data_IF_013322396462
#
_entry.id   IF_013322396462
#
_cell.length_a   1.000
_cell.length_b   1.000
_cell.length_c   1.000
_cell.angle_alpha   90.00
_cell.angle_beta   90.00
_cell.angle_gamma   90.00
#
_symmetry.space_group_name_H-M   'P 1'
#
loop_
_entity.id
_entity.type
_entity.pdbx_description
1 polymer ?
#
# COMPACT_ATOMS: atom_id res chain seq x y z
N UNK A 1 -3.66 -12.37 -18.76
CA UNK A 1 -3.21 -11.11 -17.71
C UNK A 1 -3.55 -10.71 -16.74
N UNK A 2 -3.12 -10.63 -15.37
CA UNK A 2 -3.83 -11.08 -14.23
C UNK A 2 -4.38 -9.02 -13.81
N UNK A 3 -4.02 -8.68 -14.70
CA UNK A 3 -4.61 -6.89 -14.43
C UNK A 3 -3.57 -6.03 -14.06
N UNK A 4 -2.91 -6.29 -13.68
CA UNK A 4 -1.63 -5.38 -13.07
C UNK A 4 -0.53 -5.08 -13.96
N UNK A 5 -0.65 -3.57 -13.69
CA UNK A 5 0.09 -2.89 -14.76
C UNK A 5 1.31 -2.62 -14.70
N UNK A 6 2.32 -2.01 -15.23
CA UNK A 6 4.05 -2.16 -14.36
C UNK A 6 3.58 -0.35 -14.56
N UNK A 7 4.86 0.61 -14.87
CA UNK A 7 4.65 2.19 -14.49
C UNK A 7 4.28 2.28 -15.75
N UNK A 8 4.80 1.88 -17.11
CA UNK A 8 4.72 2.20 -18.08
C UNK A 8 3.35 2.50 -18.83
N UNK A 9 2.38 1.30 -18.37
CA UNK A 9 1.26 0.91 -19.19
C UNK A 9 0.37 1.63 -17.94
N UNK A 10 0.59 1.92 -16.66
CA UNK A 10 -0.42 2.58 -15.73
C UNK A 10 -0.74 4.10 -16.33
N UNK A 11 -1.86 4.42 -15.55
CA UNK A 11 -2.29 6.01 -16.19
C UNK A 11 -1.71 7.03 -14.70
N UNK A 12 -1.96 7.95 -15.16
CA UNK A 12 -1.51 9.10 -13.85
C UNK A 12 -2.99 9.26 -12.97
N UNK A 13 -2.86 9.07 -11.64
CA UNK A 13 -3.98 9.30 -10.63
C UNK A 13 -4.40 10.35 -11.03
N UNK A 14 -5.69 10.85 -10.75
CA UNK A 14 -5.93 12.40 -11.01
C UNK A 14 -5.12 12.81 -9.35
N UNK A 15 -4.89 12.50 -8.06
CA UNK A 15 -4.61 13.38 -6.94
C UNK A 15 -3.28 13.33 -7.08
N UNK A 16 -2.29 13.15 -7.92
CA UNK A 16 -0.90 13.11 -8.06
C UNK A 16 -0.12 14.23 -7.49
N UNK A 17 -0.41 15.25 -7.92
CA UNK A 17 -0.14 16.30 -7.12
C UNK A 17 0.01 16.77 -5.93
N UNK A 18 -1.37 16.21 -5.42
CA UNK A 18 -1.40 16.44 -4.09
C UNK A 18 -0.48 15.75 -3.49
N UNK A 19 -0.36 14.24 -3.43
CA UNK A 19 0.69 13.60 -3.58
C UNK A 19 1.87 13.21 -3.42
N UNK A 20 2.64 14.24 -4.64
CA UNK A 20 3.90 14.42 -4.74
C UNK A 20 3.81 15.72 -3.46
N UNK A 21 2.67 16.73 -3.16
CA UNK A 21 2.94 17.59 -2.32
C UNK A 21 3.46 17.23 -1.07
N UNK A 22 2.23 16.22 -1.25
CA UNK A 22 2.29 15.49 0.90
C UNK A 22 3.74 15.20 0.78
N UNK A 23 4.60 14.33 0.51
CA UNK A 23 5.57 13.84 0.62
C UNK A 23 6.68 14.52 0.26
N UNK A 24 6.52 15.42 0.24
CA UNK A 24 7.88 16.61 -0.08
C UNK A 24 7.55 17.77 0.87
N UNK A 25 6.89 17.55 2.21
CA UNK A 25 6.38 18.49 2.73
C UNK A 25 7.31 18.36 4.17
N UNK A 26 7.72 19.62 4.31
CA UNK A 26 8.47 19.79 6.03
C UNK A 26 7.90 19.33 7.12
N UNK A 27 8.23 18.00 7.48
CA UNK A 27 7.89 17.14 8.89
C UNK A 27 8.24 17.97 10.27
N UNK A 28 6.79 18.36 10.94
CA UNK A 28 6.78 18.88 11.98
C UNK A 28 6.29 17.82 13.03
N UNK A 29 6.15 16.56 13.08
CA UNK A 29 5.59 15.65 13.90
C UNK A 29 6.42 14.70 14.09
N UNK A 30 7.00 14.83 15.64
CA UNK A 30 7.88 13.75 16.39
C UNK A 30 7.52 12.49 15.89
N UNK A 31 8.40 11.37 16.42
CA UNK A 31 7.90 9.72 15.99
C UNK A 31 6.71 9.42 16.81
N UNK A 32 6.34 8.59 15.79
CA UNK A 32 5.12 7.87 16.58
C UNK A 32 6.10 6.43 17.16
N UNK A 33 4.69 5.64 18.31
CA UNK A 33 5.20 4.78 18.79
C UNK A 33 5.09 3.59 17.71
N UNK A 34 6.30 3.22 17.02
CA UNK A 34 6.08 2.19 15.87
C UNK A 34 5.59 0.54 16.09
N UNK A 35 5.86 0.33 17.10
CA UNK A 35 5.08 -0.92 17.79
C UNK A 35 3.67 -1.48 17.53
N UNK A 36 2.34 -0.57 17.59
CA UNK A 36 1.02 -0.84 16.95
C UNK A 36 0.25 -0.50 15.37
N UNK A 37 1.20 -0.30 14.86
CA UNK A 37 0.87 -0.38 13.64
C UNK A 37 1.89 -0.68 12.29
N UNK A 38 2.84 -1.31 12.50
CA UNK A 38 4.13 -1.96 11.59
C UNK A 38 4.15 -3.27 11.67
N UNK A 39 4.46 -3.91 10.90
CA UNK A 39 4.64 -5.54 10.70
C UNK A 39 6.41 -5.37 10.02
N UNK A 40 6.77 -6.87 9.79
CA UNK A 40 7.73 -6.58 8.66
C UNK A 40 7.58 -8.60 8.11
N UNK A 41 7.70 -8.57 7.02
CA UNK A 41 8.05 -10.02 6.33
C UNK A 41 6.48 -10.60 6.61
N UNK A 42 5.70 -9.98 6.38
CA UNK A 42 3.88 -10.26 6.19
C UNK A 42 3.27 -10.34 5.20
N UNK A 43 3.06 -12.45 5.26
CA UNK A 43 2.33 -12.85 3.63
C UNK A 43 1.00 -12.02 3.98
N UNK A 44 0.54 -11.89 2.93
CA UNK A 44 -1.02 -12.03 2.27
C UNK A 44 -1.73 -13.21 1.79
N UNK A 45 -2.37 -13.51 2.53
CA UNK A 45 -2.50 -15.54 2.62
C UNK A 45 -3.96 -15.19 2.00
N UNK A 46 -4.99 -14.44 1.88
CA UNK A 46 -6.27 -14.36 2.52
C UNK A 46 -7.23 -14.43 1.15
N UNK A 47 -6.41 -14.17 -0.12
CA UNK A 47 -6.97 -13.71 -1.11
C UNK A 47 -8.01 -15.33 -2.09
N UNK A 48 -8.78 -14.91 -2.80
CA UNK A 48 -9.05 -15.97 -3.51
C UNK A 48 -8.31 -16.23 -4.38
N UNK A 49 -8.21 -17.58 -4.51
CA UNK A 49 -7.45 -18.17 -5.61
C UNK A 49 -7.99 -17.53 -6.91
N UNK A 50 -9.16 -16.78 -7.95
CA UNK A 50 -9.96 -16.51 -8.28
C UNK A 50 -9.57 -15.01 -8.38
N UNK A 51 -9.07 -14.39 -7.53
CA UNK A 51 -8.47 -12.83 -7.52
C UNK A 51 -7.43 -12.60 -9.26
N UNK A 52 -7.63 -11.58 -9.43
CA UNK A 52 -7.28 -11.45 -10.51
C UNK A 52 -5.95 -11.34 -10.73
N UNK A 53 -5.18 -10.61 -9.72
CA UNK A 53 -3.49 -10.58 -9.20
C UNK A 53 -3.10 -11.74 -9.07
N UNK A 54 -3.38 -12.85 -8.13
CA UNK A 54 -2.88 -13.89 -7.82
C UNK A 54 -3.02 -15.12 -8.81
N UNK A 55 -3.29 -15.20 -9.56
CA UNK A 55 -3.81 -16.22 -10.16
C UNK A 55 -2.37 -17.08 -10.85
N UNK A 56 -2.24 -18.00 -10.33
CA UNK A 56 -0.70 -18.94 -10.56
C UNK A 56 0.56 -18.56 -10.13
N UNK A 57 0.78 -17.36 -9.18
CA UNK A 57 1.68 -16.80 -8.69
C UNK A 57 1.89 -16.76 -7.60
N UNK A 58 3.17 -16.46 -6.70
CA UNK A 58 3.19 -16.47 -5.01
C UNK A 58 2.59 -15.65 -4.57
N UNK A 59 2.10 -15.64 -3.29
CA UNK A 59 0.91 -14.76 -2.70
C UNK A 59 2.34 -13.50 -2.59
N UNK A 60 1.30 -12.53 -2.48
CA UNK A 60 2.26 -11.29 -2.07
C UNK A 60 2.85 -11.28 -0.81
N UNK A 61 4.04 -10.85 -0.23
CA UNK A 61 5.17 -11.10 0.69
C UNK A 61 6.02 -9.82 0.62
N UNK A 62 5.58 -8.62 1.15
CA UNK A 62 6.44 -7.76 1.31
C UNK A 62 7.16 -7.83 2.34
N UNK A 63 8.27 -7.44 2.34
CA UNK A 63 9.96 -6.87 3.59
C UNK A 63 8.85 -5.67 4.57
N UNK A 64 8.08 -5.32 4.17
CA UNK A 64 7.48 -4.14 5.04
C UNK A 64 6.05 -3.90 4.80
N UNK A 65 5.27 -3.81 6.03
CA UNK A 65 4.25 -3.53 5.69
C UNK A 65 3.45 -2.62 7.12
N UNK A 66 2.62 -1.83 6.55
CA UNK A 66 2.06 -0.77 7.63
C UNK A 66 0.54 -0.71 7.40
N UNK A 67 -0.36 -1.22 8.63
CA UNK A 67 -1.76 -1.62 8.65
C UNK A 67 -2.04 -0.95 10.40
N UNK A 68 -3.02 -2.00 10.91
CA UNK A 68 -3.47 -1.87 11.61
C UNK A 68 -3.44 -3.58 13.15
N UNK A 69 -2.71 -3.44 13.41
CA UNK A 69 -3.16 -5.03 14.41
C UNK A 69 -4.34 -5.04 14.81
N UNK A 70 -4.78 -6.09 14.85
CA UNK A 70 -6.10 -6.71 15.00
C UNK A 70 -6.43 -6.21 16.57
N UNK A 71 -5.30 -6.39 17.58
CA UNK A 71 -5.28 -5.62 19.17
C UNK A 71 -5.66 -4.34 18.69
N UNK A 72 -5.47 -3.48 18.07
CA UNK A 72 -5.84 -2.05 17.69
C UNK A 72 -7.70 -1.98 17.96
N UNK A 73 -8.57 -2.82 17.68
CA UNK A 73 -9.69 -2.87 17.94
C UNK A 73 -10.00 -4.07 19.30
N UNK A 74 -9.89 -3.12 20.26
CA UNK A 74 -9.78 -4.02 21.25
C UNK A 74 -11.13 -3.85 22.13
N UNK A 75 -11.99 -3.40 21.62
CA UNK A 75 -13.91 -3.28 22.00
C UNK A 75 -14.82 -3.00 21.08
N UNK A 76 -14.57 -4.16 19.78
CA UNK A 76 -15.20 -3.76 18.56
C UNK A 76 -15.37 -5.12 18.37
N UNK A 77 -16.40 -5.89 18.17
CA UNK A 77 -16.57 -7.09 17.51
C UNK A 77 -16.23 -7.45 16.23
N UNK A 78 -14.82 -7.59 15.75
CA UNK A 78 -14.41 -7.74 14.29
C UNK A 78 -14.53 -8.41 13.36
N UNK A 79 -16.09 -8.60 12.58
CA UNK A 79 -16.23 -9.26 11.32
C UNK A 79 -15.24 -9.33 10.58
N UNK A 80 -14.92 -10.85 10.36
CA UNK A 80 -14.05 -11.37 9.43
C UNK A 80 -15.00 -11.37 8.08
N UNK A 81 -14.19 -10.00 7.09
CA UNK A 81 -13.70 -10.18 6.00
C UNK A 81 -12.71 -10.80 5.68
N UNK A 82 -13.04 -11.81 4.07
CA UNK A 82 -12.22 -12.91 3.26
C UNK A 82 -11.50 -11.72 2.46
N UNK A 83 -10.53 -11.81 2.15
CA UNK A 83 -9.20 -11.32 1.65
C UNK A 83 -9.27 -9.71 2.32
N UNK A 84 -9.77 -8.96 3.61
CA UNK A 84 -9.79 -8.18 3.88
C UNK A 84 -8.21 -7.75 4.99
N UNK A 85 -7.32 -9.18 5.27
CA UNK A 85 -6.57 -9.13 6.68
C UNK A 85 -5.30 -9.53 5.72
N UNK A 86 -4.30 -9.77 6.63
CA UNK A 86 -2.52 -10.19 5.58
C UNK A 86 -2.74 -11.58 6.06
N UNK A 87 -2.88 -12.06 7.26
CA UNK A 87 -3.33 -12.73 8.01
C UNK A 87 -4.42 -13.96 8.67
N UNK A 88 -5.03 -14.54 8.88
CA UNK A 88 -6.23 -15.06 9.38
C UNK A 88 -6.05 -15.43 11.27
N UNK A 89 -4.59 -15.98 11.40
CA UNK A 89 -4.69 -16.80 12.97
C UNK A 89 -3.39 -16.18 13.36
N UNK A 90 -3.13 -15.21 13.20
CA UNK A 90 -2.24 -14.63 14.88
C UNK A 90 -2.27 -13.31 15.07
N UNK A 91 -2.47 -12.18 16.04
CA UNK A 91 -2.68 -11.41 16.88
C UNK A 91 -2.07 -10.21 16.40
N UNK A 92 -0.73 -10.61 15.30
CA UNK A 92 0.23 -9.74 14.45
C UNK A 92 -0.78 -9.38 13.55
N UNK A 93 -2.12 -10.04 13.11
CA UNK A 93 -1.84 -10.01 11.72
C UNK A 93 -2.36 -8.19 11.31
N UNK A 94 -1.88 -7.48 10.17
CA UNK A 94 -2.60 -6.24 9.40
C UNK A 94 -4.03 -6.36 8.99
N UNK A 95 -4.67 -5.89 9.59
CA UNK A 95 -5.95 -5.48 9.33
C UNK A 95 -5.56 -4.30 7.80
N UNK A 96 -5.66 -4.17 6.93
CA UNK A 96 -5.50 -3.35 5.79
C UNK A 96 -4.49 -2.03 5.65
N UNK A 97 -3.56 -3.08 5.09
CA UNK A 97 -2.25 -2.14 5.02
C UNK A 97 -2.11 -1.12 3.65
N UNK A 98 -1.91 0.08 4.24
CA UNK A 98 -1.96 0.97 3.21
C UNK A 98 -0.47 1.97 2.99
N UNK A 99 0.71 1.40 3.37
CA UNK A 99 1.92 1.27 2.94
C UNK A 99 2.58 -0.08 2.79
N UNK A 100 3.00 -0.41 2.05
CA UNK A 100 4.24 -1.85 2.13
C UNK A 100 5.30 -1.32 1.18
N UNK A 101 6.96 -1.86 1.58
CA UNK A 101 8.04 -1.57 1.35
C UNK A 101 8.48 -2.80 0.63
N UNK A 102 9.48 -2.93 -0.15
CA UNK A 102 10.81 -4.20 -0.65
C UNK A 102 11.63 -2.87 -0.20
N UNK A 103 12.80 -4.38 0.05
CA UNK A 103 14.45 -3.88 -0.08
C UNK A 103 15.23 -5.02 -1.03
N UNK A 104 15.42 -4.72 -2.02
CA UNK A 104 15.94 -5.19 -2.94
C UNK A 104 17.22 -5.21 -2.66
N UNK A 105 17.87 -6.87 -3.05
CA UNK A 105 19.10 -7.15 -3.72
C UNK A 105 19.05 -7.92 -4.92
N UNK A 106 19.68 -7.17 -6.10
CA UNK A 106 19.18 -7.34 -7.30
C UNK A 106 18.38 -6.96 -8.29
N UNK A 107 17.68 -7.57 -9.31
CA UNK A 107 17.21 -6.56 -10.89
C UNK A 107 15.84 -5.48 -10.04
N UNK A 108 16.21 -4.29 -10.34
CA UNK A 108 15.35 -3.19 -10.20
C UNK A 108 13.94 -3.98 -10.89
N UNK A 109 13.76 -4.15 -12.35
CA UNK A 109 12.64 -4.62 -12.51
C UNK A 109 11.39 -5.55 -11.90
N UNK A 110 12.28 -6.83 -11.67
CA UNK A 110 11.59 -7.62 -10.43
C UNK A 110 11.29 -7.09 -9.69
N UNK A 111 11.76 -5.98 -8.85
CA UNK A 111 11.36 -5.75 -7.67
C UNK A 111 10.01 -4.47 -7.93
N UNK A 112 10.47 -4.03 -9.37
CA UNK A 112 9.61 -2.71 -9.45
C UNK A 112 7.72 -3.61 -9.98
N UNK A 113 8.08 -5.21 -10.54
CA UNK A 113 7.18 -6.04 -11.04
C UNK A 113 6.25 -6.60 -9.61
N UNK A 114 6.98 -6.96 -8.35
CA UNK A 114 6.92 -7.49 -7.27
C UNK A 114 6.12 -6.59 -6.19
N UNK A 115 6.98 -5.04 -6.13
CA UNK A 115 5.81 -3.94 -5.91
C UNK A 115 4.75 -4.14 -6.17
N UNK A 116 4.13 -4.15 -7.75
CA UNK A 116 2.82 -3.50 -8.60
C UNK A 116 1.95 -5.34 -7.82
N UNK A 117 2.25 -5.78 -7.86
CA UNK A 117 1.55 -7.20 -7.06
C UNK A 117 1.04 -6.47 -6.07
N UNK A 118 1.88 -6.24 -4.91
CA UNK A 118 1.56 -5.63 -3.57
C UNK A 118 1.08 -4.72 -3.65
N UNK A 119 1.17 -3.59 -4.15
CA UNK A 119 -0.03 -2.74 -4.31
C UNK A 119 -1.20 -3.20 -4.81
N UNK A 120 -1.44 -3.92 -6.17
CA UNK A 120 -2.95 -4.55 -6.53
C UNK A 120 -3.23 -5.72 -5.28
N UNK A 121 -2.75 -5.44 -4.33
CA UNK A 121 -2.79 -6.89 -3.39
C UNK A 121 -3.94 -5.38 -2.31
N UNK A 122 -3.18 -4.89 -1.57
CA UNK A 122 -3.58 -4.02 -0.75
C UNK A 122 -4.78 -2.96 -1.71
N UNK A 123 -5.26 -2.65 -2.71
CA UNK A 123 -5.92 -2.09 -3.55
C UNK A 123 -7.31 -3.04 -3.70
N UNK A 124 -7.28 -4.25 -3.66
CA UNK A 124 -7.82 -5.54 -3.55
C UNK A 124 -8.92 -5.47 -2.07
N UNK A 125 -7.72 -5.24 -1.34
CA UNK A 125 -7.71 -5.64 0.51
C UNK A 125 -8.80 -4.40 0.47
N UNK A 126 -8.51 -3.60 0.07
CA UNK A 126 -9.01 -2.10 0.77
C UNK A 126 -10.73 -2.11 0.26
N UNK A 127 -10.46 -2.60 -1.16
CA UNK A 127 -12.25 -2.30 -2.21
C UNK A 127 -13.16 -3.25 -1.33
N UNK A 128 -12.51 -4.69 -1.46
CA UNK A 128 -13.45 -5.51 -0.51
C UNK A 128 -14.03 -4.41 0.62
N UNK A 129 -13.07 -4.03 1.67
CA UNK A 129 -13.62 -3.76 2.84
C UNK A 129 -14.88 -2.23 2.66
N UNK A 130 -14.56 -1.24 1.52
CA UNK A 130 -15.23 -0.45 1.08
C UNK A 130 -16.89 -0.57 0.46
N UNK A 131 -16.65 -1.72 -0.60
CA UNK A 131 -18.00 -2.37 -0.76
C UNK A 131 -18.79 -3.03 -0.01
N UNK A 132 -17.96 -3.83 1.42
CA UNK A 132 -18.68 -4.58 2.61
C UNK A 132 -19.66 -2.95 3.34
N UNK A 133 -19.16 -1.73 3.33
CA UNK A 133 -19.49 -0.73 3.88
C UNK A 133 -20.89 0.35 2.81
N UNK A 134 -20.79 -0.95 1.69
CA UNK A 134 -21.15 0.21 0.54
C UNK A 134 -20.90 1.32 0.57
N UNK A 135 -19.45 1.99 0.60
CA UNK A 135 -18.88 2.90 0.15
C UNK A 135 -18.06 3.19 -1.34
N UNK A 136 -18.36 4.00 -1.76
CA UNK A 136 -17.85 4.09 -3.63
C UNK A 136 -16.43 4.56 -3.25
N UNK A 137 -15.29 3.72 -4.25
CA UNK A 137 -14.35 4.24 -4.54
C UNK A 137 -14.33 5.81 -5.64
N UNK A 138 -13.11 6.91 -5.19
CA UNK A 138 -12.67 7.30 -6.32
C UNK A 138 -11.98 6.75 -7.45
N UNK A 139 -12.56 7.47 -8.49
CA UNK A 139 -12.68 7.04 -9.68
C UNK A 139 -11.02 7.27 -9.84
N UNK A 140 -9.88 6.74 -10.36
CA UNK A 140 -8.46 7.40 -11.12
C UNK A 140 -7.44 7.76 -9.62
N UNK A 141 -8.11 7.84 -7.94
CA UNK A 141 -7.38 8.52 -7.15
C UNK A 141 -6.44 7.39 -6.58
N UNK A 142 -5.49 7.38 -6.25
CA UNK A 142 -4.36 6.42 -5.49
C UNK A 142 -4.27 7.38 -3.90
N UNK A 143 -4.79 6.13 -3.24
CA UNK A 143 -5.42 6.11 -1.36
C UNK A 143 -4.35 5.24 -0.98
N UNK A 144 -3.55 4.31 -1.89
CA UNK A 144 -2.07 3.61 -0.90
C UNK A 144 -1.19 3.72 -2.05
N UNK A 145 0.09 3.27 -1.20
CA UNK A 145 1.36 3.74 -1.51
C UNK A 145 2.20 2.22 -1.45
N UNK A 146 3.14 2.23 -2.34
CA UNK A 146 4.33 1.38 -2.10
C UNK A 146 5.66 2.64 -2.02
N UNK A 147 6.99 1.70 -1.06
CA UNK A 147 8.01 2.08 -1.56
C UNK A 147 8.92 0.81 -2.22
N UNK A 148 10.04 1.37 -2.88
CA UNK A 148 11.24 0.14 -3.18
C UNK A 148 12.24 0.96 -2.74
N UNK A 149 13.77 -0.42 -2.35
CA UNK A 149 14.99 0.51 -1.93
C UNK A 149 15.58 -0.16 -2.44
N UNK A 150 17.10 0.01 -2.80
CA UNK A 150 17.94 -0.86 -3.63
C UNK A 150 19.08 -0.45 -2.81
N UNK A 151 19.07 0.67 -1.53
CA UNK A 151 19.56 1.27 -0.66
C UNK A 151 20.66 2.79 -1.62
N UNK A 152 20.36 2.45 -2.61
CA UNK A 152 21.48 3.75 -3.52
C UNK A 152 19.83 4.79 -3.93
N UNK A 153 18.80 4.57 -4.22
CA UNK A 153 17.30 4.56 -4.13
C UNK A 153 16.11 4.45 -3.92
N UNK A 154 15.12 5.12 -3.05
CA UNK A 154 14.43 4.80 -2.74
C UNK A 154 12.83 5.59 -3.68
N UNK A 155 12.17 4.79 -4.34
CA UNK A 155 11.18 5.02 -5.22
C UNK A 155 9.77 4.95 -4.60
N UNK A 156 8.84 5.92 -4.49
CA UNK A 156 7.50 5.86 -4.25
C UNK A 156 6.39 5.58 -5.39
N UNK A 157 5.44 4.81 -4.82
CA UNK A 157 4.75 4.70 -6.25
C UNK A 157 3.22 5.08 -5.53
N UNK A 158 2.48 5.08 -6.56
CA UNK A 158 0.92 5.47 -6.11
C UNK A 158 -0.07 3.98 -6.35
N UNK A 159 -0.85 3.60 -6.05
CA UNK A 159 -1.93 2.72 -6.25
C UNK A 159 -3.19 2.74 -6.49
N UNK A 160 -4.36 2.18 -7.26
CA UNK A 160 -5.64 2.18 -7.37
C UNK A 160 -6.04 1.33 -8.94
N UNK A 161 -7.14 1.15 -8.26
CA UNK A 161 -7.73 0.10 -9.47
C UNK A 161 -9.28 0.84 -10.59
N UNK A 162 -8.66 0.31 -11.52
CA UNK A 162 -9.91 0.88 -12.75
C UNK A 162 -10.30 0.00 -13.06
N UNK A 163 -11.75 0.00 -14.17
CA UNK A 163 -11.74 -0.78 -15.39
C UNK A 163 -11.61 -0.19 -16.92
N UNK A 164 -11.50 -1.18 -17.12
CA UNK A 164 -10.95 -1.51 -19.16
C UNK A 164 -12.57 -1.47 -19.98
N UNK A 165 -12.69 -1.09 -20.87
CA UNK A 165 -13.82 -0.67 -21.94
C UNK A 165 -14.62 -2.40 -21.75
N UNK A 166 -13.88 -3.40 -21.36
CA UNK A 166 -14.28 -4.45 -21.71
C UNK A 166 -14.51 -5.20 -20.00
N UNK A 167 -14.67 -4.57 -19.45
CA UNK A 167 -14.97 -4.31 -17.74
C UNK A 167 -13.88 -4.74 -16.79
N UNK A 168 -12.97 -5.42 -17.63
CA UNK A 168 -11.56 -6.22 -16.80
C UNK A 168 -11.07 -5.06 -15.70
N UNK A 169 -10.34 -5.56 -14.71
CA UNK A 169 -10.03 -5.07 -13.46
C UNK A 169 -8.56 -4.84 -14.04
N UNK A 170 -8.21 -3.17 -13.85
CA UNK A 170 -6.79 -3.24 -13.79
C UNK A 170 -6.21 -2.28 -12.88
N UNK A 171 -4.98 -3.22 -12.15
CA UNK A 171 -4.24 -2.93 -11.12
C UNK A 171 -3.32 -1.42 -11.52
N UNK A 172 -3.22 -0.27 -11.05
CA UNK A 172 -2.11 1.23 -11.45
C UNK A 172 -1.32 0.77 -10.38
N UNK A 173 -0.02 1.22 -10.91
CA UNK A 173 1.37 1.10 -9.73
C UNK A 173 1.79 3.10 -11.17
N UNK A 174 1.65 3.78 -10.39
CA UNK A 174 2.63 5.23 -10.71
C UNK A 174 3.25 5.66 -9.92
N UNK A 175 4.75 5.70 -10.40
CA UNK A 175 5.58 6.48 -10.82
C UNK A 175 5.23 7.83 -9.47
N UNK A 176 5.79 8.04 -8.24
CA UNK A 176 5.54 9.54 -7.51
C UNK A 176 6.52 10.53 -7.31
N UNK A 177 7.46 9.70 -6.73
CA UNK A 177 9.06 10.36 -6.37
C UNK A 177 9.73 9.46 -6.29
N UNK A 178 11.41 9.66 -6.46
CA UNK A 178 12.36 9.05 -5.99
C UNK A 178 13.32 9.91 -5.43
N UNK A 179 14.12 9.52 -4.29
CA UNK A 179 15.34 10.00 -3.93
C UNK A 179 16.48 9.32 -3.99
N UNK A 180 18.04 9.74 -4.26
CA UNK A 180 19.05 8.98 -4.41
C UNK A 180 19.75 9.48 -2.83
N UNK A 181 19.73 8.31 -2.34
CA UNK A 181 20.34 8.29 -0.60
C UNK A 181 21.54 8.22 -0.78
N UNK A 182 22.08 8.35 -1.92
CA UNK A 182 24.08 7.98 -2.05
C UNK A 182 24.59 9.68 -2.47
N UNK A 183 23.43 10.41 -3.07
CA UNK A 183 23.63 11.41 -3.30
C UNK A 183 24.71 12.38 -2.63
N UNK A 184 23.94 13.30 -1.45
CA UNK A 184 24.02 13.99 -0.45
C UNK A 184 23.61 13.49 0.18
N UNK A 185 24.07 14.33 1.93
CA UNK A 185 23.42 14.40 3.04
C UNK A 185 22.07 14.75 3.32
N UNK A 186 22.07 15.76 2.02
CA UNK A 186 20.53 16.68 1.85
C UNK A 186 19.36 15.75 1.02
N UNK A 187 19.88 15.11 0.10
CA UNK A 187 19.24 13.99 -0.41
C UNK A 187 18.90 12.84 0.44
N UNK A 188 19.37 12.51 0.85
CA UNK A 188 19.70 11.59 2.23
C UNK A 188 18.41 11.81 2.84
N UNK A 189 18.07 13.04 3.76
CA UNK A 189 17.79 13.65 4.85
C UNK A 189 16.20 13.58 3.75
N UNK A 190 16.19 14.12 2.68
CA UNK A 190 15.18 14.36 1.44
C UNK A 190 14.44 12.97 2.11
N UNK A 191 14.87 11.72 0.95
CA UNK A 191 14.25 10.59 1.19
C UNK A 191 13.97 9.71 2.23
N UNK A 192 14.26 10.17 3.54
CA UNK A 192 13.94 9.28 4.98
C UNK A 192 12.89 10.32 5.14
N UNK A 193 12.91 11.82 4.79
CA UNK A 193 11.45 12.71 5.49
C UNK A 193 10.95 12.47 4.26
N UNK A 194 10.70 12.23 2.96
CA UNK A 194 9.62 11.26 2.03
C UNK A 194 8.98 9.83 2.61
N UNK A 195 9.73 8.81 3.06
CA UNK A 195 9.26 7.44 3.42
C UNK A 195 8.94 8.07 4.65
N UNK A 196 8.74 9.01 5.83
CA UNK A 196 8.00 9.20 6.69
C UNK A 196 6.81 10.35 6.55
N UNK A 197 6.77 10.82 5.79
CA UNK A 197 5.36 11.55 5.13
C UNK A 197 4.55 10.72 4.62
N UNK A 198 5.20 9.36 3.67
CA UNK A 198 4.42 8.16 3.19
C UNK A 198 4.04 7.59 4.30
N UNK A 199 4.56 7.16 5.09
CA UNK A 199 3.88 6.44 6.35
C UNK A 199 2.92 7.46 7.27
N UNK A 200 3.17 8.89 7.59
CA UNK A 200 2.44 9.32 8.41
C UNK A 200 0.62 9.64 7.38
N UNK A 201 0.78 9.39 6.00
CA UNK A 201 -0.30 9.46 5.20
C UNK A 201 -1.19 8.15 5.17
N UNK A 202 0.20 7.07 4.76
CA UNK A 202 -0.76 5.47 5.01
C UNK A 202 -1.63 5.07 6.69
N UNK A 203 -1.32 5.86 7.32
CA UNK A 203 -1.48 5.95 9.07
C UNK A 203 -2.91 6.69 8.46
N UNK A 204 -3.03 8.32 8.36
CA UNK A 204 -4.23 8.69 7.78
C UNK A 204 -5.45 8.24 7.06
N UNK A 205 -4.65 7.60 6.40
CA UNK A 205 -6.00 6.78 5.15
C UNK A 205 -6.38 5.59 6.18
N UNK A 206 -5.16 4.61 6.32
CA UNK A 206 -5.58 3.59 7.38
C UNK A 206 -6.89 3.82 8.40
N UNK A 207 -6.73 5.43 9.28
CA UNK A 207 -7.11 5.75 10.18
C UNK A 207 -8.58 5.69 9.82
N UNK A 208 -8.68 6.30 8.98
CA UNK A 208 -9.94 6.92 8.53
C UNK A 208 -10.84 5.71 7.75
N UNK A 209 -10.48 4.96 7.42
CA UNK A 209 -11.01 3.61 6.68
C UNK A 209 -11.44 2.89 7.89
N UNK A 210 -10.33 2.60 9.29
CA UNK A 210 -10.81 2.01 10.82
C UNK A 210 -12.19 2.85 11.28
N UNK A 211 -12.05 3.95 11.18
CA UNK A 211 -13.05 4.78 11.94
C UNK A 211 -14.13 4.51 11.40
N UNK A 212 -14.50 4.79 9.81
CA UNK A 212 -15.51 4.13 8.88
C UNK A 212 -16.19 2.74 9.31
N UNK A 213 -15.18 2.04 9.25
CA UNK A 213 -15.81 0.57 9.67
C UNK A 213 -16.01 0.43 11.31
N UNK A 214 -15.51 1.23 12.21
CA UNK A 214 -16.18 0.97 13.64
C UNK A 214 -17.74 1.76 13.71
N UNK A 215 -17.78 2.55 12.50
CA UNK A 215 -19.23 3.63 12.58
C UNK A 215 -20.23 2.84 11.92
N UNK A 216 -19.99 1.58 10.81
CA UNK A 216 -20.65 0.95 10.05
C UNK A 216 -21.25 -0.19 10.34
#
# INVERSE_FOLDING_TARGET
QNGVLTPELSRRPKNLEWLRARLRTARHITDWPASKWQTFCQSFNDFPEYAPFSRGIEKPCPGFAQGFRLDAYPCVDVEYLHASVCFTHGQISLVHPHLVGDFAYGDLKAMEATSARHGAAMVYMRNIALAHMQHETLPDCADLMTFTTNGIFINFYAHFESRSLDGKVLYHQYPVLTANLLGSHHEFLQGVAMLRNCQDHALFMATRLRDSLEKY
#
